data_IF_796547943616
#
_entry.id   IF_796547943616
#
_cell.length_a   1.000
_cell.length_b   1.000
_cell.length_c   1.000
_cell.angle_alpha   90.00
_cell.angle_beta   90.00
_cell.angle_gamma   90.00
#
_symmetry.space_group_name_H-M   'P 1'
#
loop_
_entity.id
_entity.type
_entity.pdbx_description
1 polymer ?
#
# COMPACT_ATOMS: atom_id res chain seq x y z
N UNK A 1 -24.43 -29.27 10.01
CA UNK A 1 -22.90 -28.65 9.40
C UNK A 1 -23.79 -27.46 8.06
N UNK A 2 -23.63 -26.45 8.61
CA UNK A 2 -24.01 -25.34 7.86
C UNK A 2 -23.75 -25.67 6.17
N UNK A 3 -24.45 -25.66 5.20
CA UNK A 3 -23.79 -26.65 3.79
C UNK A 3 -23.06 -25.39 2.96
N UNK A 4 -22.54 -24.65 3.25
CA UNK A 4 -21.78 -23.57 2.61
C UNK A 4 -20.96 -22.51 3.33
N UNK A 5 -19.78 -23.39 4.29
CA UNK A 5 -18.95 -22.57 4.94
C UNK A 5 -17.86 -22.90 4.28
N UNK A 6 -17.21 -21.34 4.18
CA UNK A 6 -16.25 -21.11 3.13
C UNK A 6 -14.97 -21.16 4.14
N UNK A 7 -13.94 -21.55 3.20
CA UNK A 7 -12.89 -21.69 4.01
C UNK A 7 -11.58 -20.86 3.20
N UNK A 8 -10.54 -20.44 4.10
CA UNK A 8 -9.22 -19.54 3.61
C UNK A 8 -7.82 -20.70 4.50
N UNK A 9 -7.14 -19.91 3.61
CA UNK A 9 -5.84 -20.39 4.49
C UNK A 9 -5.21 -18.79 4.95
N UNK A 10 -4.49 -18.88 6.13
CA UNK A 10 -3.48 -17.81 6.67
C UNK A 10 -2.16 -18.30 7.31
N UNK A 11 -1.59 -18.10 6.19
CA UNK A 11 0.40 -17.85 6.23
C UNK A 11 0.61 -17.08 7.21
N UNK A 12 1.76 -17.83 8.18
CA UNK A 12 2.64 -17.02 9.11
C UNK A 12 4.09 -16.94 8.53
N UNK A 13 4.37 -15.64 8.46
CA UNK A 13 5.44 -15.48 7.81
C UNK A 13 7.05 -14.84 9.03
N UNK A 14 8.28 -15.03 8.98
CA UNK A 14 9.33 -14.45 9.96
C UNK A 14 9.82 -13.71 9.32
N UNK A 15 9.98 -12.14 9.61
CA UNK A 15 11.27 -11.48 8.66
C UNK A 15 12.55 -11.53 9.65
N UNK A 16 13.62 -11.21 9.05
CA UNK A 16 15.03 -11.20 9.26
C UNK A 16 15.50 -10.08 8.64
N UNK A 17 15.66 -9.36 9.59
CA UNK A 17 16.13 -7.81 8.65
C UNK A 17 17.72 -8.04 8.62
N UNK A 18 18.03 -8.14 7.18
CA UNK A 18 19.98 -7.65 6.80
C UNK A 18 20.00 -6.69 6.55
N UNK A 19 21.15 -5.88 7.16
CA UNK A 19 21.49 -4.47 7.42
C UNK A 19 21.56 -3.89 5.93
N UNK A 20 21.48 -4.53 4.91
CA UNK A 20 21.58 -3.79 3.65
C UNK A 20 20.33 -3.60 3.04
N UNK A 21 18.79 -3.47 3.84
CA UNK A 21 17.73 -3.73 3.46
C UNK A 21 17.05 -2.17 3.80
N UNK A 22 16.55 -1.70 2.52
CA UNK A 22 16.10 -0.18 3.19
C UNK A 22 14.84 -0.23 3.35
N UNK A 23 14.10 0.66 4.03
CA UNK A 23 12.76 0.55 4.55
C UNK A 23 12.17 1.91 4.78
N UNK A 24 11.09 2.06 4.22
CA UNK A 24 10.23 3.35 4.46
C UNK A 24 8.81 2.59 4.97
N UNK A 25 8.46 3.44 5.91
CA UNK A 25 6.93 3.83 6.45
C UNK A 25 6.69 5.03 6.64
N UNK A 26 5.34 4.61 5.79
CA UNK A 26 4.37 5.58 5.94
C UNK A 26 3.60 5.55 7.42
N UNK A 27 4.15 6.27 7.87
CA UNK A 27 2.87 6.20 9.74
C UNK A 27 1.56 6.42 9.25
N UNK A 28 0.98 7.62 8.29
CA UNK A 28 -0.09 8.02 7.57
C UNK A 28 -0.47 7.74 6.39
N UNK A 29 -1.86 8.11 5.89
CA UNK A 29 -1.94 7.98 4.58
C UNK A 29 -2.24 9.45 4.35
N UNK A 30 -1.14 10.24 4.06
CA UNK A 30 -0.89 11.41 4.34
C UNK A 30 -0.90 12.07 2.33
N UNK A 31 -0.13 12.84 2.20
CA UNK A 31 -0.08 13.32 0.85
C UNK A 31 1.24 12.28 0.24
N UNK A 32 1.97 12.54 1.17
CA UNK A 32 3.60 11.67 1.02
C UNK A 32 3.13 9.97 0.62
N UNK A 33 2.49 9.44 1.53
CA UNK A 33 1.74 8.08 0.88
C UNK A 33 1.06 8.29 -0.03
N UNK A 34 0.06 9.27 -0.44
CA UNK A 34 -1.39 9.72 -1.89
C UNK A 34 0.36 9.34 -3.16
N UNK A 35 1.32 10.28 -3.03
CA UNK A 35 2.29 10.39 -3.72
C UNK A 35 2.46 9.05 -3.90
N UNK A 36 3.22 8.20 -2.91
CA UNK A 36 3.62 6.90 -3.83
C UNK A 36 2.79 6.11 -4.22
N UNK A 37 1.42 5.81 -4.23
CA UNK A 37 0.68 4.87 -4.54
C UNK A 37 0.25 5.57 -6.00
N UNK A 38 0.39 6.82 -5.85
CA UNK A 38 -0.25 7.40 -7.30
C UNK A 38 1.14 7.40 -8.85
N UNK A 39 2.14 7.24 -8.00
CA UNK A 39 3.20 7.03 -9.05
C UNK A 39 3.61 5.61 -9.23
N UNK A 40 3.28 4.57 -8.64
CA UNK A 40 3.21 3.44 -8.85
C UNK A 40 1.01 2.81 -9.60
N UNK A 41 0.22 3.68 -9.65
CA UNK A 41 -0.52 3.46 -10.41
C UNK A 41 -0.37 4.10 -11.87
N UNK A 42 -0.28 5.19 -11.88
CA UNK A 42 0.01 6.01 -13.24
C UNK A 42 1.75 6.61 -13.58
N UNK A 43 2.48 5.78 -14.07
CA UNK A 43 4.06 6.52 -13.70
C UNK A 43 4.32 7.46 -14.60
N UNK A 44 3.29 7.46 -15.91
CA UNK A 44 3.40 8.75 -16.97
C UNK A 44 2.29 10.07 -16.01
N UNK A 45 2.36 10.30 -14.93
CA UNK A 45 2.41 11.96 -14.30
C UNK A 45 3.81 12.72 -14.86
N UNK A 46 3.13 13.74 -14.73
CA UNK A 46 3.87 14.79 -14.98
C UNK A 46 4.87 15.05 -13.86
N UNK A 47 5.06 14.93 -12.79
CA UNK A 47 5.34 14.33 -11.74
C UNK A 47 5.97 13.53 -11.49
N UNK A 48 7.51 13.28 -11.64
CA UNK A 48 8.02 12.05 -11.36
C UNK A 48 8.57 11.56 -9.42
N UNK A 49 7.43 11.13 -8.83
CA UNK A 49 7.15 10.73 -7.80
C UNK A 49 7.65 9.38 -7.39
N UNK A 50 7.53 8.78 -8.35
CA UNK A 50 8.58 7.23 -8.50
C UNK A 50 9.85 7.13 -8.10
N UNK A 51 11.05 8.41 -8.37
CA UNK A 51 12.19 8.33 -8.18
C UNK A 51 12.60 8.22 -7.00
N UNK A 52 11.27 9.13 -5.48
CA UNK A 52 11.66 8.96 -4.44
C UNK A 52 11.65 7.80 -3.58
N UNK A 53 10.77 7.22 -4.22
CA UNK A 53 10.68 5.74 -3.39
C UNK A 53 11.30 4.33 -4.17
N UNK A 54 12.09 4.89 -5.10
CA UNK A 54 12.99 3.66 -5.74
C UNK A 54 14.11 2.77 -5.06
N UNK A 55 14.56 3.53 -4.41
CA UNK A 55 15.36 2.77 -3.92
C UNK A 55 15.17 2.21 -2.37
N UNK A 56 14.20 2.18 -2.34
CA UNK A 56 13.20 1.01 -0.96
C UNK A 56 13.12 -0.19 -1.20
N UNK A 57 13.61 -1.24 -0.35
CA UNK A 57 13.40 -2.44 -0.90
C UNK A 57 11.88 -3.13 -0.16
N UNK A 58 11.49 -2.23 0.95
CA UNK A 58 10.55 -2.54 1.70
C UNK A 58 9.49 -0.92 1.34
N UNK A 59 8.22 -1.18 1.64
CA UNK A 59 7.05 0.25 1.86
C UNK A 59 6.22 -0.46 2.59
N UNK A 60 6.44 0.13 3.85
CA UNK A 60 5.24 -0.17 4.70
C UNK A 60 4.13 1.09 4.67
N UNK A 61 2.83 0.87 5.05
CA UNK A 61 2.11 1.93 5.53
C UNK A 61 0.91 1.36 5.06
N UNK A 62 -0.57 2.53 4.69
CA UNK A 62 -1.97 1.69 4.47
C UNK A 62 -1.60 1.71 3.52
N UNK A 63 -3.05 0.41 3.06
CA UNK A 63 -3.45 -0.32 1.89
C UNK A 63 -3.77 0.45 0.80
N UNK A 64 -3.78 0.45 -0.18
CA UNK A 64 -4.54 0.96 -1.21
C UNK A 64 -5.33 -0.13 -1.79
N UNK A 65 -6.48 -0.58 -1.10
CA UNK A 65 -7.30 -1.59 -2.14
C UNK A 65 -8.36 -1.16 -2.98
N UNK A 66 -9.22 -2.20 -2.58
CA UNK A 66 -10.69 -1.66 -3.87
C UNK A 66 -11.45 -0.40 -3.10
N UNK A 67 -11.53 -0.30 -1.72
CA UNK A 67 -12.20 0.49 -1.13
C UNK A 67 -11.35 1.91 -1.21
N UNK A 68 -10.04 2.02 -1.47
CA UNK A 68 -9.66 3.51 -1.77
C UNK A 68 -9.28 3.37 -3.59
N UNK A 69 -9.62 2.78 -4.39
CA UNK A 69 -9.42 3.11 -5.28
C UNK A 69 -10.34 3.98 -6.05
N UNK A 70 -11.56 4.20 -6.09
CA UNK A 70 -12.29 4.83 -6.58
C UNK A 70 -11.92 6.51 -6.32
N UNK A 71 -11.86 6.84 -4.91
CA UNK A 71 -11.55 7.52 -4.80
C UNK A 71 -9.88 8.49 -5.61
N UNK A 72 -8.65 7.11 -5.55
CA UNK A 72 -7.56 7.71 -6.05
C UNK A 72 -7.51 7.39 -8.02
N UNK A 73 -8.47 7.08 -7.95
CA UNK A 73 -8.61 7.27 -9.63
C UNK A 73 -9.07 8.59 -9.82
N UNK A 74 -9.96 9.33 -9.19
CA UNK A 74 -10.61 10.36 -9.36
C UNK A 74 -9.75 11.56 -8.85
N UNK A 75 -9.03 11.53 -8.23
CA UNK A 75 -7.78 12.06 -7.90
C UNK A 75 -6.84 12.10 -9.18
N UNK A 76 -6.44 11.06 -9.11
CA UNK A 76 -5.87 11.42 -10.94
C UNK A 76 -6.11 11.45 -12.02
N UNK A 77 -7.67 11.27 -11.86
CA UNK A 77 -8.42 12.01 -13.11
C UNK A 77 -8.44 13.84 -13.14
N UNK A 78 -7.75 14.47 -12.23
CA UNK A 78 -8.02 15.35 -11.58
C UNK A 78 -8.89 16.12 -11.12
N UNK A 79 -10.57 15.47 -10.97
CA UNK A 79 -11.70 15.38 -10.13
C UNK A 79 -10.99 16.41 -8.94
N UNK A 80 -10.43 16.40 -8.19
CA UNK A 80 -9.81 17.07 -7.09
C UNK A 80 -8.81 18.82 -7.71
N UNK A 81 -8.88 18.68 -8.12
CA UNK A 81 -7.69 19.59 -8.96
C UNK A 81 -6.67 19.22 -9.59
N UNK A 82 -5.69 20.32 -9.68
CA UNK A 82 -4.31 19.42 -10.76
C UNK A 82 -3.68 18.36 -9.56
N UNK A 83 -3.55 17.64 -10.10
CA UNK A 83 -2.43 16.33 -9.32
C UNK A 83 -1.30 16.61 -8.85
N UNK A 84 -0.86 16.57 -7.30
CA UNK A 84 0.34 17.21 -6.85
C UNK A 84 -0.05 18.64 -6.35
N UNK A 85 -1.19 19.19 -6.70
CA UNK A 85 -1.17 20.42 -5.94
C UNK A 85 -2.02 20.11 -3.92
N UNK A 86 -1.32 20.90 -3.21
CA UNK A 86 -1.96 20.84 -1.76
C UNK A 86 -3.31 20.45 -1.31
N UNK A 87 -4.36 21.90 -2.21
CA UNK A 87 -5.52 21.37 -2.84
C UNK A 87 -6.48 20.15 -3.18
N UNK A 88 -5.77 19.54 -4.09
CA UNK A 88 -5.55 17.92 -4.75
C UNK A 88 -5.39 17.04 -3.48
N UNK A 89 -4.54 17.45 -3.03
CA UNK A 89 -4.22 15.91 -1.95
C UNK A 89 -4.78 16.42 -1.12
N UNK A 90 -4.71 17.60 -0.10
CA UNK A 90 -5.76 17.27 1.20
C UNK A 90 -7.27 17.02 0.80
N UNK A 91 -8.29 17.06 -0.33
CA UNK A 91 -9.42 16.66 -0.85
C UNK A 91 -9.20 15.23 -1.10
N UNK A 92 -8.11 14.69 -1.69
CA UNK A 92 -8.56 13.01 -1.72
C UNK A 92 -7.92 12.16 -0.38
N UNK A 93 -7.10 13.04 0.22
CA UNK A 93 -6.63 11.98 1.77
C UNK A 93 -7.81 12.22 2.41
N UNK A 94 -8.83 13.87 2.41
CA UNK A 94 -9.68 13.47 3.09
C UNK A 94 -11.01 12.23 3.11
N UNK A 95 -11.14 12.44 1.49
CA UNK A 95 -11.90 11.89 1.20
C UNK A 95 -11.53 10.05 1.43
N UNK A 96 -10.64 9.99 1.73
CA UNK A 96 -9.94 8.61 2.32
C UNK A 96 -10.58 7.91 3.66
N UNK A 97 -11.05 8.65 4.33
CA UNK A 97 -10.71 8.73 5.37
C UNK A 97 -9.74 7.67 6.39
N UNK A 98 -8.24 8.05 6.17
CA UNK A 98 -7.30 7.29 6.30
C UNK A 98 -7.06 6.37 7.89
N UNK A 99 -7.90 6.85 8.64
CA UNK A 99 -7.97 5.90 10.40
C UNK A 99 -8.48 4.83 9.83
N UNK A 100 -9.36 4.67 8.69
CA UNK A 100 -9.89 3.54 8.66
C UNK A 100 -9.36 2.34 7.75
N UNK A 101 -8.10 2.73 7.32
CA UNK A 101 -7.65 1.77 6.75
C UNK A 101 -6.65 1.22 7.53
N UNK A 102 -6.36 -0.38 6.69
CA UNK A 102 -5.40 -1.72 7.35
C UNK A 102 -4.15 -0.83 6.94
N UNK A 103 -3.33 -1.26 7.66
CA UNK A 103 -1.88 -1.06 7.17
C UNK A 103 -1.22 -2.20 6.24
N UNK A 104 -0.52 -2.15 5.27
CA UNK A 104 0.11 -3.29 4.24
C UNK A 104 1.69 -2.82 4.54
N UNK A 105 2.55 -3.93 3.96
CA UNK A 105 3.95 -4.08 3.78
C UNK A 105 3.73 -4.82 2.12
N UNK A 106 5.20 -3.87 1.63
CA UNK A 106 4.86 -4.50 0.16
C UNK A 106 6.79 -4.31 0.03
N UNK A 107 7.04 -6.01 -0.36
CA UNK A 107 8.60 -6.16 -0.26
C UNK A 107 8.74 -6.02 -2.04
N UNK A 108 9.17 -4.83 -2.68
CA UNK A 108 9.87 -4.26 -3.70
C UNK A 108 10.81 -5.70 -4.51
N UNK A 109 11.68 -5.71 -3.54
CA UNK A 109 13.01 -6.48 -4.32
C UNK A 109 13.38 -8.10 -3.82
N UNK A 110 14.20 -8.52 -4.77
CA UNK A 110 14.29 -9.64 -4.27
C UNK A 110 15.00 -10.02 -2.87
N UNK A 111 16.03 -9.28 -2.69
CA UNK A 111 16.82 -9.13 -1.49
C UNK A 111 15.30 -8.87 -0.23
N UNK A 112 14.75 -8.01 -0.08
CA UNK A 112 13.67 -7.93 0.54
C UNK A 112 12.30 -9.60 0.74
N UNK A 113 12.28 -9.86 -0.22
CA UNK A 113 12.02 -11.49 -0.25
C UNK A 113 12.78 -12.66 0.41
N UNK A 114 13.99 -12.49 0.46
CA UNK A 114 14.83 -13.36 0.61
C UNK A 114 15.01 -13.18 2.27
N UNK A 115 14.43 -12.16 2.89
CA UNK A 115 14.61 -11.84 4.28
C UNK A 115 13.19 -12.06 5.07
N UNK A 116 12.11 -12.75 4.25
CA UNK A 116 11.13 -13.77 5.10
C UNK A 116 11.07 -15.13 5.17
N UNK A 117 10.96 -16.06 5.81
CA UNK A 117 10.76 -17.39 6.21
C UNK A 117 9.29 -17.90 6.53
N UNK A 118 8.79 -18.84 5.63
CA UNK A 118 7.45 -19.66 5.86
C UNK A 118 7.50 -20.07 7.32
N UNK A 119 6.26 -19.90 8.41
CA UNK A 119 6.61 -20.28 9.49
C UNK A 119 5.15 -21.62 9.26
N UNK A 120 4.17 -21.50 8.47
CA UNK A 120 3.20 -22.52 8.36
C UNK A 120 1.91 -21.60 8.11
N UNK A 121 1.00 -22.32 7.94
CA UNK A 121 -0.33 -22.15 7.24
C UNK A 121 -1.60 -22.64 8.42
N UNK A 122 -2.27 -21.82 8.63
CA UNK A 122 -3.97 -22.04 9.17
C UNK A 122 -5.21 -22.59 8.33
N UNK A 123 -5.61 -23.22 8.57
CA UNK A 123 -7.18 -23.36 7.51
C UNK A 123 -8.28 -22.49 8.74
N UNK A 124 -8.28 -21.14 8.16
CA UNK A 124 -9.80 -20.44 9.01
C UNK A 124 -11.17 -20.47 8.14
N UNK A 125 -11.74 -20.35 8.92
CA UNK A 125 -13.64 -20.16 8.54
C UNK A 125 -13.86 -18.82 7.48
N UNK A 126 -14.02 -18.69 7.01
CA UNK A 126 -13.89 -17.22 6.60
C UNK A 126 -15.41 -17.25 6.42
N UNK A 127 -15.31 -15.66 6.73
CA UNK A 127 -16.55 -14.50 7.47
C UNK A 127 -17.81 -14.15 6.68
#
# INVERSE_FOLDING_TARGET
>A
MQPNTKWGFVSKYIFQADINIKIHEFPNADAAWLHCVASHRRPTLSVDWAAEWQDYDILAGKVANDRTNPTITAYLAGLFGEVGSMRADEQCVSMLMPENLENQICLRTSAALACISFEGSEKVVCR
#
